data_IF_599315665547
#
_entry.id   IF_599315665547
#
_cell.length_a   1.000
_cell.length_b   1.000
_cell.length_c   1.000
_cell.angle_alpha   90.00
_cell.angle_beta   90.00
_cell.angle_gamma   90.00
#
_symmetry.space_group_name_H-M   'P 1'
#
loop_
_entity.id
_entity.type
_entity.pdbx_description
1 polymer ?
#
# COMPACT_ATOMS: atom_id res chain seq x y z
N UNK A 1 -40.83 -30.42 -12.44
CA UNK A 1 -40.07 -29.01 -12.87
C UNK A 1 -38.85 -29.09 -11.65
N UNK A 2 -37.40 -29.55 -12.19
CA UNK A 2 -36.15 -29.02 -10.85
C UNK A 2 -35.28 -27.59 -11.79
N UNK A 3 -35.47 -27.05 -10.53
CA UNK A 3 -34.99 -25.76 -10.51
C UNK A 3 -33.59 -25.77 -10.60
N UNK A 4 -32.83 -25.10 -11.81
CA UNK A 4 -31.29 -25.19 -11.74
C UNK A 4 -30.75 -24.47 -10.73
N UNK A 5 -29.89 -25.13 -9.34
CA UNK A 5 -28.74 -24.26 -8.73
C UNK A 5 -27.78 -23.87 -9.83
N UNK A 6 -27.92 -22.11 -10.03
CA UNK A 6 -26.64 -21.26 -11.05
C UNK A 6 -25.53 -20.96 -9.83
N UNK A 7 -24.84 -21.84 -9.54
CA UNK A 7 -23.49 -21.47 -8.99
C UNK A 7 -22.96 -20.31 -9.78
N UNK A 8 -23.07 -19.54 -9.09
CA UNK A 8 -22.56 -17.90 -9.67
C UNK A 8 -21.05 -18.45 -8.97
N UNK A 9 -20.09 -18.63 -9.61
CA UNK A 9 -18.45 -18.61 -9.40
C UNK A 9 -17.88 -17.09 -9.46
N UNK A 10 -18.14 -16.29 -8.36
CA UNK A 10 -17.80 -14.61 -8.21
C UNK A 10 -16.47 -14.56 -8.17
N UNK A 11 -15.43 -15.24 -9.57
CA UNK A 11 -13.62 -15.11 -9.90
C UNK A 11 -13.74 -14.88 -11.02
N UNK A 12 -15.26 -15.18 -12.41
CA UNK A 12 -15.03 -14.44 -13.44
C UNK A 12 -15.20 -12.54 -13.49
N UNK A 13 -15.42 -11.98 -12.27
CA UNK A 13 -15.77 -11.18 -12.68
C UNK A 13 -14.41 -9.96 -12.18
N UNK A 14 -13.86 -10.55 -11.71
CA UNK A 14 -12.14 -9.60 -11.66
C UNK A 14 -11.30 -9.81 -12.82
N UNK A 15 -11.50 -10.48 -13.68
CA UNK A 15 -10.63 -10.43 -14.62
C UNK A 15 -11.23 -9.38 -15.94
N UNK A 16 -12.62 -8.37 -15.85
CA UNK A 16 -12.89 -7.67 -16.79
C UNK A 16 -13.13 -6.14 -15.79
N UNK A 17 -12.43 -6.26 -15.21
CA UNK A 17 -12.65 -4.82 -14.54
C UNK A 17 -11.31 -3.62 -15.62
N UNK A 18 -11.33 -3.76 -16.31
CA UNK A 18 -9.86 -2.44 -17.37
C UNK A 18 -10.88 -1.79 -18.47
N UNK A 19 -11.69 -1.68 -18.64
CA UNK A 19 -12.48 -0.68 -19.38
C UNK A 19 -12.73 0.32 -19.26
N UNK A 20 -12.09 1.54 -19.08
CA UNK A 20 -12.70 3.11 -18.80
C UNK A 20 -11.38 4.16 -18.04
N UNK A 21 -10.71 4.24 -19.33
CA UNK A 21 -9.65 5.62 -19.69
C UNK A 21 -8.77 5.90 -18.11
N UNK A 22 -7.75 5.55 -18.12
CA UNK A 22 -6.69 6.63 -18.09
C UNK A 22 -5.65 5.53 -19.28
N UNK A 23 -4.98 6.38 -19.93
CA UNK A 23 -3.62 6.58 -20.71
C UNK A 23 -2.68 5.94 -20.09
N UNK A 24 -1.99 5.31 -19.94
CA UNK A 24 -0.72 4.65 -19.29
C UNK A 24 -0.61 4.90 -17.69
N UNK A 25 -0.69 3.29 -16.52
CA UNK A 25 -0.61 3.45 -15.66
C UNK A 25 0.38 2.10 -14.91
N UNK A 26 1.66 2.42 -15.02
CA UNK A 26 2.23 1.47 -14.56
C UNK A 26 2.25 1.87 -12.76
N UNK A 27 2.83 0.71 -12.36
CA UNK A 27 2.68 1.11 -10.72
C UNK A 27 3.46 2.43 -10.48
N UNK A 28 4.49 2.81 -11.28
CA UNK A 28 5.51 3.53 -11.18
C UNK A 28 5.05 5.12 -11.34
N UNK A 29 4.11 5.04 -12.10
CA UNK A 29 3.37 6.25 -13.13
C UNK A 29 2.24 6.67 -11.73
N UNK A 30 1.77 5.72 -11.35
CA UNK A 30 0.58 5.93 -9.85
C UNK A 30 1.63 6.57 -8.88
N UNK A 31 3.06 5.84 -8.69
CA UNK A 31 3.95 6.39 -7.35
C UNK A 31 4.10 7.77 -7.93
N UNK A 32 4.37 8.37 -8.91
CA UNK A 32 4.64 9.65 -9.27
C UNK A 32 3.79 10.81 -8.98
N UNK A 33 2.20 10.43 -9.02
CA UNK A 33 1.45 11.11 -8.21
C UNK A 33 1.29 11.29 -7.07
N UNK A 34 2.21 10.74 -6.22
CA UNK A 34 1.19 10.85 -4.89
C UNK A 34 2.00 11.64 -4.11
N UNK A 35 1.55 12.26 -3.18
CA UNK A 35 2.03 13.28 -2.32
C UNK A 35 3.03 12.75 -1.47
N UNK A 36 4.36 12.69 -1.69
CA UNK A 36 5.48 12.55 -1.22
C UNK A 36 6.20 13.97 0.08
N UNK A 37 6.66 13.24 1.01
CA UNK A 37 7.72 13.97 1.40
C UNK A 37 9.08 13.15 2.13
N UNK A 38 10.01 13.81 2.45
CA UNK A 38 11.31 13.01 2.41
C UNK A 38 11.42 12.88 4.22
N UNK A 39 12.24 11.75 4.55
CA UNK A 39 12.17 11.54 5.50
C UNK A 39 13.77 10.91 6.23
N UNK A 40 14.55 11.60 6.24
CA UNK A 40 16.22 11.44 6.11
C UNK A 40 16.62 11.31 4.49
N UNK A 41 17.82 10.36 4.41
CA UNK A 41 18.39 10.18 3.47
C UNK A 41 17.63 9.11 2.32
N UNK A 42 17.26 9.97 0.99
CA UNK A 42 16.93 9.30 0.06
C UNK A 42 15.38 8.17 0.80
N UNK A 43 14.83 8.40 1.09
CA UNK A 43 13.23 7.82 1.70
C UNK A 43 12.79 9.17 1.45
N UNK A 44 11.33 8.76 0.90
CA UNK A 44 10.23 9.15 0.44
C UNK A 44 8.73 8.56 1.42
N UNK A 45 8.46 9.40 2.16
CA UNK A 45 7.27 9.11 2.55
C UNK A 45 5.55 9.65 1.93
N UNK A 46 4.48 8.75 1.71
CA UNK A 46 3.21 9.09 1.38
C UNK A 46 2.42 8.55 2.29
N UNK A 47 1.38 8.95 3.43
CA UNK A 47 0.21 8.70 3.62
C UNK A 47 -0.85 8.52 2.22
N UNK A 48 -1.71 7.54 2.22
CA UNK A 48 -2.69 7.73 1.00
C UNK A 48 -3.52 6.56 1.62
N UNK A 49 -4.68 6.37 0.65
CA UNK A 49 -5.83 5.66 0.95
C UNK A 49 -5.47 3.99 -0.06
N UNK A 50 -5.70 3.07 0.60
CA UNK A 50 -5.66 1.64 0.10
C UNK A 50 -6.33 1.79 -1.26
N UNK A 51 -5.98 1.98 -2.37
CA UNK A 51 -6.40 2.10 -3.51
C UNK A 51 -6.36 0.70 -4.44
N UNK A 52 -7.17 0.23 -5.74
CA UNK A 52 -7.02 -0.35 -6.40
C UNK A 52 -5.46 -0.68 -6.48
N UNK A 53 -4.68 0.00 -7.68
CA UNK A 53 -3.12 0.51 -7.67
C UNK A 53 -2.55 -0.50 -6.52
N UNK A 54 -2.83 0.61 -5.16
CA UNK A 54 -2.13 -0.33 -3.88
C UNK A 54 -2.22 -1.29 -3.96
N UNK A 55 -3.59 -1.91 -3.71
CA UNK A 55 -4.21 -3.52 -3.65
C UNK A 55 -3.36 -4.55 -4.66
N UNK A 56 -3.46 -4.50 -5.83
CA UNK A 56 -2.60 -4.68 -6.61
C UNK A 56 -1.17 -5.29 -6.76
N UNK A 57 -0.56 -4.93 -5.59
CA UNK A 57 0.79 -4.91 -5.60
C UNK A 57 0.86 -5.92 -4.29
N UNK A 58 -0.29 -6.17 -3.75
CA UNK A 58 -0.12 -6.80 -2.07
C UNK A 58 0.02 -8.86 -2.14
N UNK A 59 -0.76 -9.23 -3.06
CA UNK A 59 -0.54 -10.39 -3.10
C UNK A 59 0.44 -10.94 -3.63
N UNK A 60 0.56 -12.42 -2.92
CA UNK A 60 2.04 -12.92 -3.14
C UNK A 60 2.82 -13.01 -1.95
N UNK A 61 2.96 -11.41 -1.87
CA UNK A 61 3.94 -11.01 -1.25
C UNK A 61 4.34 -11.52 0.29
N UNK A 62 5.07 -11.49 0.65
CA UNK A 62 5.66 -11.39 2.16
C UNK A 62 5.43 -10.34 2.91
N UNK A 63 4.71 -10.71 4.38
CA UNK A 63 4.81 -9.67 5.16
C UNK A 63 5.12 -9.64 6.18
N UNK A 64 5.95 -8.34 6.72
CA UNK A 64 6.49 -8.52 8.16
C UNK A 64 6.06 -8.27 8.63
N UNK A 65 5.47 -8.36 9.77
CA UNK A 65 4.98 -8.52 10.83
C UNK A 65 5.77 -7.48 12.09
N UNK A 66 5.46 -6.33 13.12
CA UNK A 66 6.34 -5.86 13.98
C UNK A 66 5.48 -5.51 15.24
N UNK A 67 6.03 -5.39 16.24
CA UNK A 67 6.97 -5.87 16.52
C UNK A 67 7.83 -7.73 16.11
N UNK A 68 9.29 -7.85 15.77
CA UNK A 68 9.75 -9.25 15.80
C UNK A 68 10.07 -9.34 14.25
N UNK A 69 10.00 -8.72 13.35
CA UNK A 69 10.25 -8.99 11.95
C UNK A 69 9.43 -10.48 11.52
N UNK A 70 8.55 -10.64 12.10
CA UNK A 70 8.35 -12.39 11.46
C UNK A 70 7.84 -12.19 10.57
N UNK A 71 8.21 -12.85 9.19
CA UNK A 71 7.26 -12.87 7.69
C UNK A 71 6.40 -13.98 8.00
N UNK A 72 5.54 -13.52 7.35
CA UNK A 72 4.06 -14.22 7.33
C UNK A 72 3.60 -14.05 5.84
N UNK A 73 2.81 -15.12 5.34
CA UNK A 73 2.26 -14.86 4.06
C UNK A 73 1.22 -13.72 4.04
N UNK A 74 0.77 -12.72 3.02
CA UNK A 74 -0.05 -11.83 3.34
C UNK A 74 -1.72 -12.96 3.51
N UNK A 75 -2.44 -12.68 3.95
CA UNK A 75 -3.67 -13.52 4.31
C UNK A 75 -4.70 -12.83 3.21
N UNK A 76 -5.29 -13.29 2.49
CA UNK A 76 -6.82 -13.11 1.68
C UNK A 76 -7.91 -11.95 2.32
N UNK A 77 -7.57 -12.45 3.69
CA UNK A 77 -8.86 -11.86 4.12
C UNK A 77 -8.66 -10.46 4.15
N UNK A 78 -7.46 -10.05 5.06
CA UNK A 78 -6.67 -8.66 4.75
C UNK A 78 -6.80 -7.99 3.14
N UNK A 79 -6.68 -8.46 2.49
CA UNK A 79 -6.61 -7.65 0.84
C UNK A 79 -8.15 -7.72 0.79
N UNK A 80 -9.05 -8.69 1.15
CA UNK A 80 -10.48 -8.64 1.06
C UNK A 80 -11.31 -7.00 2.10
N UNK A 81 -10.89 -6.95 3.21
CA UNK A 81 -11.01 -5.94 3.93
C UNK A 81 -10.55 -4.42 3.67
N UNK A 82 -9.91 -4.34 2.75
CA UNK A 82 -9.09 -3.49 1.75
C UNK A 82 -10.19 -2.93 0.70
N UNK A 83 -10.79 -4.09 0.03
CA UNK A 83 -11.02 -3.84 -0.93
C UNK A 83 -12.42 -3.62 -0.86
N UNK A 84 -13.28 -4.11 -0.04
CA UNK A 84 -14.63 -4.00 0.69
C UNK A 84 -14.75 -2.27 1.08
N UNK A 85 -13.73 -1.98 2.30
CA UNK A 85 -13.43 -0.68 2.86
C UNK A 85 -13.29 0.38 1.50
N UNK A 86 -12.84 -0.16 0.39
CA UNK A 86 -12.58 0.94 -0.84
C UNK A 86 -14.20 1.31 -1.30
N UNK A 87 -14.84 -0.19 -1.65
CA UNK A 87 -16.13 -0.23 -1.95
C UNK A 87 -17.36 0.87 -1.53
N UNK A 88 -16.67 0.59 -0.35
CA UNK A 88 -17.80 1.07 0.75
C UNK A 88 -17.64 2.90 1.05
N UNK A 89 -16.65 3.52 0.30
CA UNK A 89 -15.95 5.02 0.45
C UNK A 89 -15.38 5.15 1.14
N UNK A 90 -14.89 4.11 1.82
CA UNK A 90 -14.30 4.24 3.32
C UNK A 90 -12.62 3.65 3.41
N UNK A 91 -12.31 4.04 2.27
CA UNK A 91 -11.08 3.18 2.36
C UNK A 91 -10.05 3.31 3.18
N UNK A 92 -9.09 2.15 3.59
CA UNK A 92 -8.49 2.13 4.53
C UNK A 92 -7.06 2.77 4.25
N UNK A 93 -6.57 3.31 5.10
CA UNK A 93 -5.44 4.17 5.10
C UNK A 93 -3.90 3.22 4.81
N UNK A 94 -3.13 3.59 4.65
CA UNK A 94 -1.45 3.41 4.05
C UNK A 94 -0.76 3.87 4.51
N UNK A 95 0.69 3.69 4.63
CA UNK A 95 1.45 4.17 4.43
C UNK A 95 2.47 3.87 3.44
N UNK A 96 2.99 4.46 2.26
CA UNK A 96 3.93 4.31 1.18
C UNK A 96 5.28 4.98 1.53
N UNK A 97 6.34 4.11 1.48
CA UNK A 97 7.63 4.17 2.19
C UNK A 97 8.29 3.71 0.64
N UNK A 98 8.61 5.21 0.23
CA UNK A 98 9.50 4.23 -1.32
C UNK A 98 11.49 5.03 -1.11
N UNK A 99 11.91 4.05 -1.57
CA UNK A 99 13.42 3.97 -1.25
C UNK A 99 13.72 3.62 -2.68
N UNK A 100 15.00 4.07 -3.16
CA UNK A 100 15.36 3.79 -4.36
C UNK A 100 15.56 2.27 -4.80
N UNK A 101 15.89 1.16 -3.70
CA UNK A 101 15.76 -0.28 -4.04
C UNK A 101 14.46 -0.89 -4.18
N UNK A 102 13.51 -0.51 -3.27
CA UNK A 102 12.25 -0.63 -2.72
C UNK A 102 11.22 0.01 -2.53
N UNK A 103 9.41 -0.27 -2.76
CA UNK A 103 8.70 0.49 -1.90
C UNK A 103 7.65 -0.44 -0.82
N UNK A 104 7.62 -0.12 0.14
CA UNK A 104 7.35 -1.19 1.17
C UNK A 104 5.50 0.12 1.68
N UNK A 105 4.77 -1.13 1.36
CA UNK A 105 3.44 -0.42 2.32
C UNK A 105 3.07 -1.04 3.10
N UNK A 106 2.79 0.30 4.27
CA UNK A 106 2.64 -0.45 5.70
C UNK A 106 1.17 -0.11 5.68
N UNK A 107 0.46 -0.96 7.04
CA UNK A 107 -0.92 -1.09 7.07
C UNK A 107 -0.93 -1.68 8.36
N UNK A 108 -2.31 -1.17 8.76
CA UNK A 108 -3.03 -1.49 9.95
C UNK A 108 -4.10 -2.98 9.67
N UNK A 109 -4.12 -3.32 10.90
CA UNK A 109 -5.53 -4.18 9.78
C UNK A 109 -6.98 -3.48 11.11
N UNK A 110 -6.78 -2.98 11.61
CA UNK A 110 -7.93 -1.81 13.01
C UNK A 110 -7.77 -0.53 12.39
N UNK A 111 -9.35 -0.33 11.91
CA UNK A 111 -8.93 1.49 11.47
C UNK A 111 -8.79 2.14 13.07
N UNK A 112 -7.41 3.09 12.94
CA UNK A 112 -6.96 3.55 14.25
C UNK A 112 -7.72 4.89 14.21
N UNK A 113 -8.96 5.28 15.21
CA UNK A 113 -9.63 6.63 15.06
C UNK A 113 -8.47 7.69 14.37
N UNK A 114 -7.23 7.86 14.58
CA UNK A 114 -6.02 8.74 14.78
C UNK A 114 -5.08 8.37 13.64
N UNK A 115 -4.97 7.53 12.85
CA UNK A 115 -3.86 6.96 11.69
C UNK A 115 -3.90 8.26 10.61
N UNK A 116 -2.64 8.43 9.87
CA UNK A 116 -1.44 8.62 10.39
C UNK A 116 -0.66 8.66 11.71
N UNK A 117 -1.56 10.08 12.55
CA UNK A 117 -0.96 11.40 12.73
C UNK A 117 -0.52 10.35 14.30
N UNK A 118 -1.41 9.62 15.25
CA UNK A 118 -0.58 9.15 16.14
C UNK A 118 -0.03 7.89 15.95
N UNK A 119 0.15 6.96 14.56
CA UNK A 119 1.43 6.24 14.35
C UNK A 119 2.67 7.04 14.56
N UNK A 120 2.65 8.09 14.17
CA UNK A 120 4.21 9.16 14.28
C UNK A 120 4.58 9.72 15.45
N UNK A 121 3.13 10.14 16.29
CA UNK A 121 3.41 11.23 17.39
C UNK A 121 3.00 10.35 18.83
N UNK A 122 2.24 8.93 18.52
CA UNK A 122 1.85 8.50 19.69
C UNK A 122 2.57 6.83 20.03
N UNK A 123 3.53 6.81 20.73
CA UNK A 123 4.13 5.78 21.13
C UNK A 123 3.11 4.44 21.36
N UNK A 124 2.27 4.75 21.90
CA UNK A 124 1.08 3.74 22.22
C UNK A 124 0.90 3.31 20.61
N UNK A 125 0.83 3.96 20.08
CA UNK A 125 0.52 3.36 18.40
C UNK A 125 1.25 2.71 18.32
N UNK A 126 2.70 2.28 18.30
CA UNK A 126 3.83 1.77 17.53
C UNK A 126 3.65 0.00 18.44
N UNK A 127 2.76 0.19 19.74
CA UNK A 127 2.43 -1.74 20.22
C UNK A 127 1.20 -2.44 19.49
N UNK A 128 0.92 -1.52 18.23
CA UNK A 128 -0.26 -2.18 17.63
C UNK A 128 0.62 -2.64 16.50
N UNK A 129 0.14 -3.85 16.22
CA UNK A 129 0.74 -4.99 14.57
C UNK A 129 0.92 -4.08 13.60
N UNK A 130 1.94 -3.58 13.53
CA UNK A 130 2.48 -2.86 11.82
C UNK A 130 2.99 -3.97 10.94
N UNK A 131 2.11 -4.14 9.85
CA UNK A 131 2.49 -5.36 8.86
C UNK A 131 2.96 -4.77 7.43
N UNK A 132 3.94 -4.92 7.44
CA UNK A 132 4.80 -4.40 5.74
C UNK A 132 4.74 -5.65 4.69
N UNK A 133 4.48 -4.77 3.62
CA UNK A 133 4.83 -5.33 2.33
C UNK A 133 5.80 -4.51 1.35
N UNK A 134 6.88 -5.63 1.30
CA UNK A 134 7.82 -4.97 0.88
C UNK A 134 7.80 -5.06 -1.31
N UNK A 135 7.93 -4.60 -2.08
CA UNK A 135 7.76 -4.34 -3.20
C UNK A 135 9.10 -4.54 -3.75
N UNK A 136 9.94 -5.08 -4.42
CA UNK A 136 11.24 -4.60 -4.65
C UNK A 136 11.44 -4.04 -6.17
N UNK A 137 12.34 -2.92 -5.86
CA UNK A 137 12.41 -2.15 -7.30
C UNK A 137 12.22 -2.70 -8.73
N UNK A 138 13.07 -4.21 -8.59
CA UNK A 138 13.48 -4.64 -9.81
C UNK A 138 11.87 -5.76 -10.50
N UNK A 139 10.63 -5.41 -9.69
CA UNK A 139 9.46 -5.60 -9.70
C UNK A 139 8.29 -4.66 -10.39
N UNK A 140 8.78 -3.50 -10.42
CA UNK A 140 7.68 -2.36 -10.87
C UNK A 140 8.44 -2.18 -11.95
N UNK A 141 9.92 -1.21 -12.39
CA UNK A 141 9.81 -1.02 -13.31
C UNK A 141 11.38 -0.81 -13.29
N UNK A 142 12.15 -0.70 -14.84
CA UNK A 142 13.79 -0.39 -14.57
C UNK A 142 14.09 1.14 -14.34
N UNK A 143 13.08 1.73 -14.65
CA UNK A 143 13.26 3.55 -14.27
C UNK A 143 13.10 3.59 -13.04
N UNK A 144 13.11 3.05 -11.84
CA UNK A 144 12.33 2.91 -10.42
C UNK A 144 13.43 3.74 -9.92
N UNK A 145 14.67 3.86 -9.68
CA UNK A 145 15.61 4.49 -8.93
C UNK A 145 15.47 5.89 -9.34
N UNK A 146 15.66 5.96 -10.79
CA UNK A 146 15.56 7.11 -11.31
C UNK A 146 14.07 8.26 -11.36
N UNK A 147 13.51 7.89 -11.19
CA UNK A 147 11.80 8.12 -10.99
C UNK A 147 11.99 8.59 -9.34
N UNK A 148 12.56 7.80 -8.54
CA UNK A 148 12.81 7.84 -6.99
C UNK A 148 13.44 9.69 -6.87
N UNK A 149 14.88 9.52 -7.17
CA UNK A 149 15.64 10.58 -7.48
C UNK A 149 14.94 11.34 -7.67
N UNK A 150 14.64 11.95 -8.94
CA UNK A 150 13.63 13.01 -9.25
C UNK A 150 12.88 13.07 -8.71
N UNK A 151 12.07 12.48 -8.04
CA UNK A 151 10.66 12.65 -6.80
C UNK A 151 11.40 13.80 -5.98
N UNK A 152 12.58 12.77 -5.19
CA UNK A 152 13.25 13.44 -3.98
C UNK A 152 14.01 14.63 -4.39
N UNK A 153 14.31 14.91 -5.40
CA UNK A 153 14.91 16.29 -5.57
C UNK A 153 13.69 17.17 -5.72
N UNK A 154 12.20 17.24 -5.71
CA UNK A 154 11.33 18.19 -5.91
C UNK A 154 10.51 18.45 -4.65
N UNK A 155 10.71 17.16 -3.53
CA UNK A 155 9.79 17.19 -2.45
C UNK A 155 9.96 17.63 -1.58
N UNK A 156 9.27 18.02 -0.01
CA UNK A 156 9.49 19.36 0.96
C UNK A 156 9.70 17.64 2.22
N UNK A 157 10.67 18.40 2.95
CA UNK A 157 10.57 17.35 4.13
C UNK A 157 9.07 17.45 5.22
N UNK A 158 8.95 15.40 5.93
CA UNK A 158 7.67 15.57 6.08
C UNK A 158 7.71 16.59 7.29
N UNK A 159 6.26 16.79 7.74
CA UNK A 159 5.88 17.96 8.19
C UNK A 159 6.25 16.78 9.89
N UNK A 160 5.86 15.79 10.34
CA UNK A 160 6.33 14.74 11.57
C UNK A 160 7.43 13.53 10.84
N UNK A 161 8.48 13.14 11.55
CA UNK A 161 9.81 11.86 11.04
C UNK A 161 8.54 10.43 11.74
N UNK A 162 8.37 9.86 11.05
CA UNK A 162 8.33 8.45 11.33
C UNK A 162 9.13 7.88 12.33
N UNK A 163 9.04 7.36 13.06
CA UNK A 163 10.20 6.18 13.77
C UNK A 163 10.90 5.38 13.04
N UNK A 164 12.11 5.51 13.69
CA UNK A 164 13.44 4.51 13.26
C UNK A 164 12.64 2.94 13.81
N UNK A 165 12.28 1.96 12.84
CA UNK A 165 12.11 0.89 13.52
C UNK A 165 12.95 -0.45 13.03
#
# INVERSE_FOLDING_TARGET
>A
MPGKLVHVDSWSEIETMTEGVVKSETFLDYLRTLPWCKQGDNILVAVHKGTPEVLAQMPEREVKVFPGGIAVKMQKSVLSNFQSKYDEGQPLPVVLVWKPEAVEIWYRKIKPTDFPYDAWSDTTAAAYEQERVLIPAEDIDPQFASAHAEVFGKVNACPSMMPQY
#
